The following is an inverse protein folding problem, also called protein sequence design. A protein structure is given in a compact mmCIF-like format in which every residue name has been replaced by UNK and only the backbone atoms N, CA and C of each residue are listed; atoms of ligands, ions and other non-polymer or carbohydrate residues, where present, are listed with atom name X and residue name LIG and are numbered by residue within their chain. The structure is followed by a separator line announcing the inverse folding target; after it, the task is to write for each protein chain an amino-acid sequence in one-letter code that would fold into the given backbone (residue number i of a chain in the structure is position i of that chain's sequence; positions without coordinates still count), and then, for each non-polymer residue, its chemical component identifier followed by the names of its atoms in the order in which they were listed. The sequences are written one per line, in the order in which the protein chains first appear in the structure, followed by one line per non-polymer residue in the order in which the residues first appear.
data_IF_578670542977
#
_entry.id   IF_578670542977
#
_cell.length_a   1.000
_cell.length_b   1.000
_cell.length_c   1.000
_cell.angle_alpha   90.00
_cell.angle_beta   90.00
_cell.angle_gamma   90.00
#
_symmetry.space_group_name_H-M   'P 1'
#
loop_
_entity.id
_entity.type
_entity.pdbx_description
1 polymer ?
#
# COMPACT_ATOMS: atom_id res chain seq x y z
N UNK A 1 31.80 -6.55 13.00
CA UNK A 1 30.62 -5.44 12.52
C UNK A 1 30.19 -5.86 11.18
N UNK A 2 29.45 -6.27 10.71
CA UNK A 2 29.11 -6.85 9.66
C UNK A 2 28.26 -5.40 9.08
N UNK A 3 28.81 -4.74 8.00
CA UNK A 3 28.37 -3.74 8.09
C UNK A 3 27.12 -3.95 6.98
N UNK A 4 26.52 -2.85 7.78
CA UNK A 4 24.99 -3.06 7.73
C UNK A 4 24.53 -1.63 6.85
N UNK A 5 25.27 -1.44 6.40
CA UNK A 5 25.23 -0.12 5.49
C UNK A 5 24.87 -0.24 3.82
N UNK A 6 25.63 -1.38 3.72
CA UNK A 6 25.64 -1.41 1.83
C UNK A 6 24.75 -2.18 1.36
N UNK A 7 23.49 -1.81 1.77
CA UNK A 7 22.28 -2.41 1.21
C UNK A 7 21.84 -2.53 -0.68
N UNK A 8 22.37 -3.88 -0.25
CA UNK A 8 21.78 -4.22 -2.35
C UNK A 8 21.06 -3.31 -3.38
N UNK A 9 21.43 -2.52 -4.00
CA UNK A 9 20.57 -1.98 -4.87
C UNK A 9 19.93 -2.90 -5.47
N UNK A 10 18.58 -2.80 -5.95
CA UNK A 10 17.63 -3.40 -6.69
C UNK A 10 18.32 -2.89 -8.28
N UNK A 11 18.14 -4.57 -8.86
CA UNK A 11 18.61 -4.58 -10.62
C UNK A 11 18.51 -3.20 -10.87
N UNK A 12 16.59 -3.37 -11.23
CA UNK A 12 15.88 -2.14 -11.53
C UNK A 12 16.45 -0.65 -11.43
N UNK A 13 16.76 -0.31 -10.09
CA UNK A 13 17.71 0.49 -9.90
C UNK A 13 18.73 1.16 -9.87
N UNK A 14 19.80 0.20 -10.28
CA UNK A 14 21.03 0.33 -10.39
C UNK A 14 21.09 0.31 -12.58
N UNK A 15 19.78 -0.04 -12.70
CA UNK A 15 20.04 0.47 -14.16
C UNK A 15 19.43 1.22 -14.51
N UNK A 16 18.75 2.03 -13.59
CA UNK A 16 18.00 3.52 -13.70
C UNK A 16 19.34 4.72 -13.45
N UNK A 17 19.73 4.34 -12.50
CA UNK A 17 21.25 5.47 -11.57
C UNK A 17 22.30 5.41 -12.75
N UNK A 18 22.32 4.33 -13.95
CA UNK A 18 22.99 4.12 -15.25
C UNK A 18 22.84 4.89 -16.46
N UNK A 19 21.16 5.13 -16.16
CA UNK A 19 20.74 5.44 -17.86
C UNK A 19 20.62 6.66 -17.32
N UNK A 20 20.17 7.70 -16.33
CA UNK A 20 20.02 9.04 -15.80
C UNK A 20 21.12 9.72 -15.61
N UNK A 21 22.66 9.31 -15.88
CA UNK A 21 23.78 9.75 -15.15
C UNK A 21 24.31 10.98 -15.81
N UNK A 22 23.67 11.48 -17.10
CA UNK A 22 23.82 12.24 -17.71
C UNK A 22 22.36 13.02 -18.45
N UNK A 23 21.86 12.87 -17.23
CA UNK A 23 20.62 14.08 -17.59
C UNK A 23 21.16 15.46 -16.88
N UNK A 24 20.17 16.25 -17.24
CA UNK A 24 20.26 18.06 -16.65
C UNK A 24 19.03 18.07 -16.49
N UNK A 25 17.67 17.37 -15.91
CA UNK A 25 16.70 17.47 -14.93
C UNK A 25 17.07 18.28 -14.11
N UNK A 26 15.88 19.60 -13.66
CA UNK A 26 16.51 19.30 -12.25
C UNK A 26 15.00 19.53 -11.30
N UNK A 27 13.72 19.32 -12.05
CA UNK A 27 12.20 19.04 -11.51
C UNK A 27 12.77 16.99 -11.73
N UNK A 28 12.11 16.14 -10.65
CA UNK A 28 12.28 14.57 -10.78
C UNK A 28 11.65 13.88 -10.21
N UNK A 29 10.22 13.46 -10.63
CA UNK A 29 9.56 12.50 -9.77
C UNK A 29 10.20 10.93 -9.97
N UNK A 30 10.36 10.47 -8.49
CA UNK A 30 10.77 8.64 -9.04
C UNK A 30 10.19 7.98 -8.25
N UNK A 31 9.46 6.41 -8.52
CA UNK A 31 9.68 5.72 -6.94
C UNK A 31 10.26 4.94 -7.12
N UNK A 32 10.61 4.20 -6.15
CA UNK A 32 11.14 2.71 -5.32
C UNK A 32 11.02 1.06 -5.16
N UNK A 33 12.27 0.71 -5.63
CA UNK A 33 11.61 -0.59 -5.19
C UNK A 33 12.14 -1.35 -3.76
N UNK A 34 13.50 0.02 -3.57
CA UNK A 34 14.64 -0.26 -2.32
C UNK A 34 14.12 1.02 -1.14
N UNK A 35 15.60 2.09 -0.94
CA UNK A 35 15.61 3.06 -0.12
C UNK A 35 16.30 4.33 -1.34
N UNK A 36 15.45 4.57 -2.65
CA UNK A 36 15.44 5.31 -3.00
C UNK A 36 17.22 5.51 -3.67
N UNK A 37 17.33 4.81 -4.03
CA UNK A 37 18.68 4.91 -4.74
C UNK A 37 18.86 5.53 -5.99
N UNK A 38 18.15 5.30 -6.22
CA UNK A 38 17.55 6.64 -7.78
C UNK A 38 17.52 7.68 -7.49
N UNK A 39 17.53 8.25 -6.78
CA UNK A 39 17.08 9.68 -6.17
C UNK A 39 18.09 9.94 -5.68
N UNK A 40 18.63 9.55 -4.66
CA UNK A 40 20.37 9.58 -4.03
C UNK A 40 21.15 9.93 -5.00
N UNK A 41 20.99 8.82 -6.29
CA UNK A 41 22.03 9.54 -6.83
C UNK A 41 22.09 10.46 -7.75
N UNK A 42 20.60 10.94 -8.30
CA UNK A 42 20.42 12.16 -9.04
C UNK A 42 20.64 13.55 -8.29
N UNK A 43 20.55 13.46 -6.82
CA UNK A 43 20.72 14.13 -5.87
C UNK A 43 22.12 14.88 -5.80
N UNK A 44 22.74 13.62 -5.92
CA UNK A 44 24.14 13.48 -6.00
C UNK A 44 25.19 14.55 -6.81
N UNK A 45 24.26 13.45 -7.68
CA UNK A 45 24.59 14.64 -9.13
C UNK A 45 24.97 16.15 -9.07
N UNK A 46 23.68 16.55 -8.87
CA UNK A 46 23.40 17.65 -8.74
C UNK A 46 22.67 18.30 -7.22
N UNK A 47 23.09 19.01 -6.34
CA UNK A 47 22.35 19.08 -5.05
C UNK A 47 21.10 20.61 -5.39
N UNK A 48 20.65 20.90 -6.34
CA UNK A 48 20.11 22.11 -6.56
C UNK A 48 19.00 21.81 -7.05
N UNK A 49 18.92 20.00 -7.30
CA UNK A 49 17.72 19.60 -8.01
C UNK A 49 16.38 19.45 -7.10
N UNK A 50 15.33 19.25 -7.46
CA UNK A 50 13.57 19.10 -6.67
C UNK A 50 13.81 18.05 -7.12
N UNK A 51 13.55 17.08 -6.01
CA UNK A 51 13.12 15.24 -6.58
C UNK A 51 12.28 15.05 -5.19
N UNK A 52 10.95 14.12 -6.24
CA UNK A 52 9.71 13.63 -5.13
C UNK A 52 10.50 12.42 -5.49
N UNK A 53 10.07 11.54 -4.25
CA UNK A 53 10.17 10.23 -4.32
C UNK A 53 8.97 9.51 -3.43
N UNK A 54 8.18 9.20 -4.45
CA UNK A 54 6.78 8.90 -4.48
C UNK A 54 6.50 7.45 -3.91
N UNK A 55 6.04 7.20 -2.17
CA UNK A 55 5.87 5.67 -1.75
C UNK A 55 4.24 5.61 -1.65
N UNK A 56 3.52 4.46 -1.84
CA UNK A 56 1.93 4.54 -1.06
C UNK A 56 1.84 3.53 0.36
N UNK A 57 3.02 3.11 0.70
CA UNK A 57 3.28 2.66 2.11
C UNK A 57 4.02 3.66 2.80
N UNK A 58 3.37 3.98 3.94
CA UNK A 58 3.78 5.09 5.31
C UNK A 58 4.79 4.30 5.64
N UNK A 59 4.52 3.09 5.97
CA UNK A 59 6.62 2.58 6.52
C UNK A 59 7.69 2.20 5.23
N UNK A 60 7.29 2.33 4.19
CA UNK A 60 8.19 2.44 3.44
C UNK A 60 8.84 3.89 3.43
N UNK A 61 7.70 4.62 3.76
CA UNK A 61 8.22 6.09 3.06
C UNK A 61 9.01 6.19 4.27
N UNK A 62 8.88 6.07 5.63
CA UNK A 62 9.22 6.52 6.70
C UNK A 62 10.81 5.86 6.65
N UNK A 63 11.49 4.48 5.98
CA UNK A 63 12.37 3.79 6.05
C UNK A 63 13.32 4.50 4.77
N UNK A 64 12.50 5.10 3.86
CA UNK A 64 13.12 6.01 2.53
C UNK A 64 14.05 7.23 3.10
N UNK A 65 13.04 8.10 3.96
CA UNK A 65 13.20 9.03 5.05
C UNK A 65 14.47 8.63 5.54
N UNK A 66 14.50 7.86 6.41
CA UNK A 66 15.97 7.59 7.08
C UNK A 66 16.73 7.18 6.76
N UNK A 67 16.93 7.11 5.29
CA UNK A 67 17.99 6.59 4.61
C UNK A 67 18.13 8.13 3.77
N UNK A 68 17.68 9.00 3.82
CA UNK A 68 17.47 10.06 3.27
C UNK A 68 18.02 11.75 3.88
N UNK A 69 18.42 11.45 5.35
CA UNK A 69 18.27 12.51 6.00
C UNK A 69 19.96 13.41 6.00
N UNK A 70 20.33 13.06 4.94
CA UNK A 70 21.67 13.53 4.33
C UNK A 70 21.23 14.50 3.03
N UNK A 71 20.19 14.35 2.09
CA UNK A 71 19.29 14.78 1.10
C UNK A 71 18.85 15.44 1.06
N UNK A 72 18.47 17.03 1.33
CA UNK A 72 17.53 17.72 1.92
C UNK A 72 16.79 18.02 0.78
N UNK A 73 17.30 17.71 -0.68
CA UNK A 73 16.84 18.14 -1.74
C UNK A 73 15.71 16.80 -2.31
N UNK A 74 16.04 15.81 -1.79
CA UNK A 74 14.36 14.68 -1.73
C UNK A 74 13.41 14.93 -1.10
N UNK A 75 12.33 14.91 -1.45
CA UNK A 75 11.19 15.41 -0.91
C UNK A 75 10.25 13.78 -0.89
N UNK A 76 10.60 12.57 0.44
CA UNK A 76 9.67 11.47 0.09
C UNK A 76 8.18 11.73 0.34
N UNK A 77 7.71 11.76 -0.66
CA UNK A 77 5.64 11.86 -0.48
C UNK A 77 5.07 10.39 -0.11
N UNK A 78 4.14 10.01 1.07
CA UNK A 78 3.34 8.80 1.00
C UNK A 78 1.85 9.78 0.58
N UNK A 79 1.74 9.11 -0.76
CA UNK A 79 0.23 9.44 -1.35
C UNK A 79 -0.79 8.63 -1.60
N UNK A 80 -1.93 8.58 -1.89
CA UNK A 80 -2.77 7.43 -3.26
C UNK A 80 -1.89 7.62 -4.54
N UNK A 81 -1.95 8.98 -4.95
CA UNK A 81 -1.84 9.57 -6.59
C UNK A 81 -0.14 10.09 -6.57
N UNK A 82 0.61 10.47 -7.64
CA UNK A 82 1.62 11.43 -7.93
C UNK A 82 1.05 12.56 -8.02
N UNK A 83 2.16 13.64 -7.23
CA UNK A 83 2.00 14.90 -6.84
C UNK A 83 0.95 15.79 -8.35
N UNK A 84 0.56 16.33 -8.36
CA UNK A 84 -0.27 17.33 -9.94
C UNK A 84 1.11 18.46 -10.56
N UNK A 85 2.36 18.28 -9.89
CA UNK A 85 3.31 19.01 -10.24
C UNK A 85 3.65 18.52 -11.28
N UNK A 86 4.29 19.48 -11.95
CA UNK A 86 4.96 19.12 -13.73
C UNK A 86 6.63 18.85 -13.01
N UNK A 87 7.18 17.73 -14.31
CA UNK A 87 8.09 17.07 -13.67
C UNK A 87 8.86 17.32 -15.34
N UNK A 88 10.71 17.05 -15.24
CA UNK A 88 11.36 16.66 -15.89
C UNK A 88 11.67 15.67 -16.86
N UNK A 89 11.51 14.88 -15.47
CA UNK A 89 11.76 13.39 -15.47
C UNK A 89 11.25 12.62 -14.43
N UNK A 90 10.36 11.39 -15.40
CA UNK A 90 10.18 10.23 -14.44
C UNK A 90 10.91 9.17 -14.47
N UNK A 91 11.49 8.88 -13.23
CA UNK A 91 12.54 7.70 -13.31
C UNK A 91 11.26 6.39 -12.24
N UNK A 92 10.73 5.45 -12.95
CA UNK A 92 10.32 4.46 -12.27
C UNK A 92 10.80 2.69 -12.57
N UNK A 93 11.39 2.40 -11.49
CA UNK A 93 11.77 0.90 -11.26
C UNK A 93 10.89 0.57 -11.47
N UNK A 94 10.95 -1.32 -12.06
CA UNK A 94 10.09 -1.95 -12.01
C UNK A 94 10.81 -3.46 -11.76
N UNK A 95 9.88 -3.83 -10.77
CA UNK A 95 10.42 -5.56 -10.48
C UNK A 95 9.27 -6.43 -11.79
N UNK A 96 10.35 -7.52 -11.96
CA UNK A 96 9.46 -8.47 -12.81
C UNK A 96 8.64 -9.95 -12.32
N UNK A 97 8.26 -9.30 -10.71
CA UNK A 97 7.59 -9.94 -10.42
C UNK A 97 6.50 -8.86 -9.67
N UNK A 98 5.66 -7.91 -10.16
CA UNK A 98 4.78 -6.79 -10.16
C UNK A 98 3.72 -7.16 -9.93
N UNK A 99 2.58 -5.84 -9.18
CA UNK A 99 1.39 -5.85 -10.31
C UNK A 99 1.20 -4.80 -10.94
N UNK A 100 0.82 -5.72 -11.95
CA UNK A 100 0.59 -5.12 -13.42
C UNK A 100 -0.27 -4.32 -13.71
N UNK A 101 -1.64 -3.95 -13.28
CA UNK A 101 -2.49 -2.63 -13.17
C UNK A 101 -1.52 -2.12 -12.15
N UNK A 102 -1.26 -1.56 -11.29
CA UNK A 102 -0.41 -1.13 -10.50
C UNK A 102 1.11 -0.02 -11.32
N UNK A 103 1.34 -1.01 -12.39
CA UNK A 103 3.02 -0.39 -13.04
C UNK A 103 1.78 0.48 -14.27
N UNK A 104 0.99 0.25 -14.68
CA UNK A 104 -0.08 0.59 -15.80
C UNK A 104 -0.33 1.89 -15.23
N UNK A 105 -0.96 2.07 -13.97
CA UNK A 105 -1.43 3.14 -13.52
C UNK A 105 -0.50 4.03 -13.13
N UNK A 106 0.68 3.72 -12.46
CA UNK A 106 1.66 4.61 -12.70
C UNK A 106 2.90 5.06 -13.80
N UNK A 107 2.72 4.30 -14.91
CA UNK A 107 3.30 4.64 -15.85
C UNK A 107 2.11 6.09 -17.17
N UNK A 108 0.87 5.74 -16.84
CA UNK A 108 -0.06 6.88 -17.46
C UNK A 108 0.08 7.87 -16.29
N UNK A 109 0.09 8.07 -14.98
CA UNK A 109 0.07 8.85 -13.41
C UNK A 109 1.29 10.38 -14.55
N UNK A 110 2.74 9.52 -14.62
CA UNK A 110 4.09 9.48 -14.10
C UNK A 110 4.67 10.57 -15.65
N UNK A 111 3.86 9.62 -16.61
CA UNK A 111 3.86 10.09 -17.74
C UNK A 111 2.83 11.87 -18.34
N UNK A 112 1.52 11.26 -17.27
CA UNK A 112 1.05 12.56 -17.36
C UNK A 112 1.52 13.79 -16.34
N UNK A 113 2.84 13.69 -15.57
CA UNK A 113 2.80 14.77 -14.82
C UNK A 113 4.51 14.84 -15.53
N UNK A 114 4.99 14.44 -16.03
CA UNK A 114 5.73 15.03 -17.56
C UNK A 114 5.15 16.10 -17.84
N UNK A 115 6.37 16.88 -18.59
CA UNK A 115 6.26 18.75 -19.29
C UNK A 115 6.37 17.84 -20.94
N UNK A 116 6.24 18.16 -21.45
CA UNK A 116 6.03 18.44 -23.01
C UNK A 116 7.91 18.47 -23.08
N UNK A 117 8.52 17.36 -23.81
CA UNK A 117 10.02 17.59 -23.82
C UNK A 117 10.32 16.45 -22.85
N UNK A 118 10.12 16.43 -21.68
CA UNK A 118 10.34 15.83 -20.59
C UNK A 118 10.52 14.25 -20.70
N UNK A 119 11.30 13.13 -20.06
CA UNK A 119 11.68 12.00 -20.32
C UNK A 119 10.93 11.05 -19.11
N UNK A 120 10.45 9.76 -19.54
CA UNK A 120 9.82 8.66 -18.73
C UNK A 120 11.21 7.73 -18.73
N UNK A 121 11.93 7.21 -17.66
CA UNK A 121 12.91 6.42 -17.43
C UNK A 121 12.53 5.24 -16.91
N UNK A 122 11.87 4.31 -17.36
CA UNK A 122 11.66 3.13 -16.82
C UNK A 122 12.63 1.45 -16.90
N UNK A 123 12.98 0.45 -16.04
CA UNK A 123 13.65 -0.40 -16.33
C UNK A 123 12.93 -1.92 -14.97
N UNK A 124 13.44 -2.78 -15.90
CA UNK A 124 13.08 -3.74 -15.22
C UNK A 124 14.09 -4.90 -15.35
N UNK A 125 14.54 -5.81 -14.15
CA UNK A 125 15.22 -6.62 -14.02
C UNK A 125 15.28 -7.96 -14.50
N UNK A 126 14.33 -7.97 -16.04
CA UNK A 126 14.02 -9.41 -16.97
C UNK A 126 14.71 -8.85 -18.30
N UNK A 127 16.29 -9.47 -18.57
CA UNK A 127 16.84 -8.79 -19.84
C UNK A 127 16.01 -9.32 -21.35
N UNK A 128 14.77 -10.09 -20.41
CA UNK A 128 13.94 -11.10 -21.71
C UNK A 128 12.55 -9.95 -21.52
N UNK A 129 12.33 -9.07 -21.23
CA UNK A 129 11.05 -8.38 -20.88
C UNK A 129 10.46 -7.55 -22.25
N UNK A 130 9.31 -8.07 -22.52
CA UNK A 130 8.77 -7.59 -23.76
C UNK A 130 7.35 -7.02 -23.35
N UNK A 131 7.23 -6.93 -21.51
CA UNK A 131 5.43 -6.72 -20.90
C UNK A 131 5.79 -5.27 -20.70
N UNK A 132 7.17 -4.65 -20.18
CA UNK A 132 7.00 -3.57 -20.18
C UNK A 132 7.07 -2.01 -20.97
N UNK A 133 7.69 -2.69 -22.38
CA UNK A 133 7.71 -2.67 -23.26
C UNK A 133 6.58 -2.06 -24.48
N UNK A 134 5.75 -2.88 -24.12
CA UNK A 134 4.36 -2.81 -24.65
C UNK A 134 3.72 -1.72 -23.71
N UNK A 135 3.84 -1.74 -22.65
CA UNK A 135 2.81 -0.58 -21.84
C UNK A 135 3.08 0.21 -22.20
N UNK A 136 4.70 0.90 -22.23
CA UNK A 136 5.22 2.34 -22.37
C UNK A 136 5.03 2.78 -23.90
N UNK A 137 4.67 1.80 -24.82
CA UNK A 137 4.37 1.93 -26.28
C UNK A 137 3.25 2.67 -26.24
N UNK A 138 2.05 2.26 -25.49
CA UNK A 138 0.95 2.83 -25.22
C UNK A 138 0.84 4.32 -25.08
N UNK A 139 1.80 4.59 -23.82
CA UNK A 139 2.19 6.28 -23.40
C UNK A 139 2.37 6.74 -24.62
N UNK A 140 3.42 6.39 -25.58
CA UNK A 140 3.50 7.47 -27.37
C UNK A 140 4.54 6.38 -27.79
N UNK A 141 4.71 6.66 -28.83
CA UNK A 141 5.68 6.09 -29.73
C UNK A 141 7.20 6.90 -29.42
N UNK A 142 8.17 6.39 -30.33
CA UNK A 142 9.73 6.88 -29.94
C UNK A 142 10.34 6.20 -28.88
N UNK A 143 10.03 4.98 -28.11
CA UNK A 143 10.35 4.38 -27.39
C UNK A 143 11.67 3.83 -27.82
N UNK A 144 13.02 4.45 -26.86
CA UNK A 144 14.35 3.54 -26.89
C UNK A 144 14.41 2.73 -25.89
N UNK A 145 14.53 1.64 -26.59
CA UNK A 145 14.85 0.09 -25.92
C UNK A 145 16.39 -0.41 -25.60
N UNK A 146 16.86 -0.72 -24.37
CA UNK A 146 18.51 -0.90 -23.76
C UNK A 146 18.52 -2.16 -23.44
N UNK A 147 18.56 -3.01 -24.10
CA UNK A 147 19.02 -4.41 -23.19
C UNK A 147 20.22 -4.40 -22.41
N UNK A 148 20.41 -4.59 -21.20
CA UNK A 148 21.40 -5.25 -20.38
C UNK A 148 21.62 -6.52 -19.56
N UNK A 149 22.84 -6.71 -19.52
CA UNK A 149 22.72 -8.03 -18.82
C UNK A 149 21.71 -8.74 -17.87
N UNK A 150 21.55 -7.61 -17.07
CA UNK A 150 20.42 -8.25 -15.57
C UNK A 150 19.07 -8.02 -15.85
N UNK A 151 18.82 -7.06 -16.94
CA UNK A 151 17.52 -5.99 -17.28
C UNK A 151 17.85 -5.59 -18.49
N UNK A 152 16.70 -4.56 -18.46
CA UNK A 152 15.79 -3.90 -19.43
C UNK A 152 16.20 -2.62 -19.55
N UNK A 153 15.91 -1.46 -19.78
CA UNK A 153 15.70 -0.22 -19.86
C UNK A 153 15.08 0.55 -21.22
N UNK A 154 14.18 1.14 -20.84
CA UNK A 154 13.27 1.88 -21.47
C UNK A 154 13.49 3.80 -21.46
N UNK A 155 13.20 4.13 -22.48
CA UNK A 155 13.36 5.84 -22.62
C UNK A 155 12.41 6.50 -23.08
N UNK A 156 11.75 7.26 -22.83
CA UNK A 156 10.59 8.12 -23.69
C UNK A 156 10.64 9.22 -23.39
N UNK A 157 10.82 10.08 -24.54
CA UNK A 157 10.11 11.56 -24.37
C UNK A 157 8.84 11.70 -24.62
N UNK A 158 8.65 12.74 -23.82
CA UNK A 158 7.01 12.89 -24.03
C UNK A 158 7.14 14.02 -24.96
N UNK A 159 6.27 13.77 -26.25
CA UNK A 159 6.08 14.86 -27.61
C UNK A 159 4.72 15.63 -26.86
N UNK A 160 3.86 15.16 -26.17
CA UNK A 160 2.49 16.06 -25.83
C UNK A 160 1.75 15.16 -24.99
N UNK A 161 0.48 15.33 -24.82
CA UNK A 161 -0.40 14.77 -23.74
C UNK A 161 -0.84 13.74 -23.96
N UNK A 162 -1.14 12.61 -22.99
CA UNK A 162 -1.99 11.58 -23.03
C UNK A 162 -3.23 11.67 -23.86
N UNK A 163 -3.80 10.78 -24.92
CA UNK A 163 -4.91 10.72 -25.47
C UNK A 163 -6.09 10.64 -24.84
N UNK A 164 -5.93 9.17 -23.83
CA UNK A 164 -6.96 8.97 -22.91
C UNK A 164 -6.18 8.78 -21.77
N UNK A 165 -7.05 9.38 -20.85
CA UNK A 165 -6.90 8.54 -19.36
C UNK A 165 -7.58 7.14 -18.91
N UNK A 166 -6.60 6.11 -18.79
CA UNK A 166 -8.22 4.96 -18.21
C UNK A 166 -7.81 5.03 -16.65
N UNK A 167 -9.12 4.79 -16.21
CA UNK A 167 -9.18 4.68 -14.94
C UNK A 167 -9.15 3.59 -14.19
N UNK A 168 -8.73 2.81 -13.27
CA UNK A 168 -8.30 1.82 -12.91
C UNK A 168 -8.55 1.81 -11.58
N UNK A 169 -9.54 2.12 -10.78
CA UNK A 169 -10.72 2.00 -10.06
C UNK A 169 -11.36 1.15 -10.26
N UNK A 170 -11.98 0.29 -8.95
CA UNK A 170 -13.35 -1.01 -9.12
C UNK A 170 -14.10 -0.74 -8.28
N UNK A 171 -14.97 -0.23 -8.12
CA UNK A 171 -16.45 -0.58 -7.59
C UNK A 171 -17.19 -1.64 -7.73
N UNK A 172 -17.07 -2.24 -6.60
CA UNK A 172 -17.90 -3.85 -6.30
C UNK A 172 -18.92 -3.52 -5.11
N UNK A 173 -19.76 -4.38 -4.97
CA UNK A 173 -20.38 -4.55 -3.78
C UNK A 173 -20.74 -6.20 -3.45
N UNK A 174 -20.72 -5.93 -2.54
CA UNK A 174 -21.05 -7.43 -1.48
C UNK A 174 -22.20 -7.67 -0.61
N UNK A 175 -22.87 -8.57 -0.35
CA UNK A 175 -23.97 -8.69 0.96
C UNK A 175 -23.40 -9.38 2.09
N UNK A 176 -23.74 -8.22 3.54
CA UNK A 176 -23.29 -9.01 4.53
C UNK A 176 -24.45 -8.90 5.70
N UNK A 177 -25.08 -10.08 5.94
CA UNK A 177 -26.35 -9.88 7.15
C UNK A 177 -27.60 -9.45 6.48
N UNK A 178 -27.96 -9.12 5.16
CA UNK A 178 -28.83 -9.07 4.26
C UNK A 178 -28.41 -7.44 3.39
N UNK A 179 -27.97 -6.92 4.24
CA UNK A 179 -27.08 -5.62 3.64
C UNK A 179 -26.19 -5.51 2.55
N UNK A 180 -26.03 -4.45 1.72
CA UNK A 180 -25.13 -4.62 0.46
C UNK A 180 -24.95 -3.06 0.84
N UNK A 181 -23.37 -3.53 0.67
CA UNK A 181 -22.29 -2.58 0.54
C UNK A 181 -21.57 -2.41 -0.56
N UNK A 182 -21.32 -1.35 -0.58
CA UNK A 182 -20.33 -0.85 -1.89
C UNK A 182 -19.04 -0.53 -1.10
N UNK A 183 -17.77 -0.96 -2.00
CA UNK A 183 -16.60 -0.73 -1.95
C UNK A 183 -15.89 -0.24 -3.24
N UNK A 184 -15.10 0.27 -2.94
CA UNK A 184 -13.94 0.90 -4.08
C UNK A 184 -12.61 0.53 -4.00
N UNK A 185 -12.45 -0.47 -4.80
CA UNK A 185 -10.75 -0.68 -4.71
C UNK A 185 -9.69 -0.07 -6.30
N UNK A 186 -8.34 0.17 -5.66
CA UNK A 186 -7.04 0.81 -7.09
C UNK A 186 -6.31 -0.11 -6.52
N UNK A 187 -5.48 -0.46 -7.94
CA UNK A 187 -4.59 -1.20 -7.79
C UNK A 187 -3.30 -0.78 -7.27
N UNK A 188 -2.85 -1.86 -6.47
CA UNK A 188 -2.02 -1.57 -5.00
C UNK A 188 -2.45 -1.78 -3.73
N UNK A 189 -3.68 -1.78 -3.81
CA UNK A 189 -4.86 -2.40 -2.68
C UNK A 189 -5.13 -3.50 -2.66
N UNK A 190 -4.80 -4.17 -1.28
CA UNK A 190 -4.97 -5.53 -1.23
C UNK A 190 -6.46 -5.93 -1.80
N UNK A 191 -6.14 -7.28 -2.73
CA UNK A 191 -7.31 -7.94 -3.13
C UNK A 191 -8.36 -6.46 -4.16
N UNK A 192 -7.53 -5.87 -4.72
CA UNK A 192 -8.56 -5.11 -5.69
C UNK A 192 -9.23 -5.91 -6.93
N UNK A 193 -10.41 -5.41 -6.77
CA UNK A 193 -11.76 -6.17 -7.28
C UNK A 193 -12.54 -7.10 -7.05
N UNK A 194 -11.99 -7.51 -5.86
CA UNK A 194 -13.28 -8.36 -5.15
C UNK A 194 -13.19 -8.47 -3.56
N UNK A 195 -14.09 -9.17 -3.42
CA UNK A 195 -13.91 -9.52 -1.63
C UNK A 195 -12.63 -10.22 -1.33
N UNK A 196 -11.98 -10.61 -0.50
CA UNK A 196 -11.40 -11.39 0.25
C UNK A 196 -12.07 -12.42 0.97
N UNK A 197 -11.72 -14.08 0.61
CA UNK A 197 -12.32 -15.01 1.48
C UNK A 197 -12.11 -14.80 3.00
N UNK A 198 -11.01 -14.85 3.15
CA UNK A 198 -9.94 -14.09 4.74
C UNK A 198 -10.85 -13.06 5.29
N UNK A 199 -11.06 -12.39 4.80
CA UNK A 199 -12.08 -10.55 5.19
C UNK A 199 -13.40 -11.22 5.15
N UNK A 200 -13.59 -12.15 4.36
CA UNK A 200 -15.26 -12.89 4.51
C UNK A 200 -15.14 -13.79 5.73
N UNK A 201 -14.62 -14.35 5.85
CA UNK A 201 -14.02 -15.44 7.03
C UNK A 201 -14.64 -14.79 8.30
N UNK A 202 -13.71 -13.55 8.69
CA UNK A 202 -13.48 -12.27 9.64
C UNK A 202 -14.80 -12.08 9.88
N UNK A 203 -15.60 -11.16 8.95
CA UNK A 203 -16.97 -10.66 8.79
C UNK A 203 -17.98 -11.99 9.49
N UNK A 204 -17.90 -13.02 9.37
CA UNK A 204 -18.55 -14.29 9.76
C UNK A 204 -18.43 -14.63 11.34
N UNK A 205 -17.03 -14.24 11.55
CA UNK A 205 -17.00 -14.55 13.12
C UNK A 205 -17.54 -13.10 14.08
N UNK A 206 -17.44 -12.45 13.50
CA UNK A 206 -17.73 -11.00 14.20
C UNK A 206 -19.02 -11.03 15.10
N UNK A 207 -19.38 -10.53 16.09
CA UNK A 207 -20.68 -10.46 16.82
C UNK A 207 -20.12 -8.57 16.88
N UNK A 208 -21.36 -8.26 16.12
CA UNK A 208 -21.55 -6.70 16.80
C UNK A 208 -22.54 -6.15 17.48
N UNK A 209 -22.91 -5.81 18.42
CA UNK A 209 -23.84 -5.35 19.86
C UNK A 209 -24.07 -3.93 19.56
N UNK A 210 -25.25 -3.21 19.93
CA UNK A 210 -25.40 -1.87 20.13
C UNK A 210 -24.52 -1.06 20.57
N UNK A 211 -23.77 0.07 19.40
CA UNK A 211 -22.89 0.94 20.16
C UNK A 211 -21.24 0.78 20.49
N UNK A 212 -20.95 -0.66 19.41
CA UNK A 212 -19.96 -1.34 19.50
C UNK A 212 -19.10 -0.57 18.80
N UNK A 213 -17.45 -0.27 19.36
CA UNK A 213 -16.49 0.57 18.80
C UNK A 213 -15.30 -0.32 18.35
N UNK A 214 -15.13 -0.30 16.87
CA UNK A 214 -14.39 -1.18 15.90
C UNK A 214 -13.38 -0.61 15.66
N UNK A 215 -11.74 -1.80 15.57
CA UNK A 215 -11.09 -1.21 14.58
C UNK A 215 -10.46 -1.88 13.95
N UNK A 216 -10.45 -1.89 12.81
CA UNK A 216 -10.05 -2.57 11.64
C UNK A 216 -8.69 -2.33 11.29
N UNK A 217 -7.87 -3.21 11.68
CA UNK A 217 -6.25 -3.39 11.34
C UNK A 217 -5.90 -3.55 9.61
N UNK A 218 -5.23 -3.01 9.20
CA UNK A 218 -4.71 -3.12 7.91
C UNK A 218 -6.26 -3.20 6.59
N UNK A 219 -7.08 -2.28 6.82
CA UNK A 219 -8.13 -2.07 6.65
C UNK A 219 -8.51 -2.51 5.33
N UNK A 220 -7.63 -2.40 4.41
CA UNK A 220 -7.59 -2.22 2.46
C UNK A 220 -8.40 -1.36 1.96
N UNK A 221 -9.60 -1.93 1.71
CA UNK A 221 -10.55 -1.58 1.24
C UNK A 221 -12.11 -0.52 2.06
N UNK A 222 -11.73 -1.35 3.50
CA UNK A 222 -12.42 -0.71 4.62
C UNK A 222 -13.98 -1.77 5.26
N UNK A 223 -13.61 -3.25 3.29
CA UNK A 223 -15.15 -4.09 3.90
C UNK A 223 -14.86 -4.57 5.10
N UNK A 224 -14.09 -4.82 5.70
CA UNK A 224 -14.77 -5.74 7.34
C UNK A 224 -15.48 -4.36 7.92
N UNK A 225 -14.40 -3.52 8.05
CA UNK A 225 -15.18 -2.05 9.04
C UNK A 225 -16.70 -1.33 8.78
N UNK A 226 -16.80 -1.52 7.42
CA UNK A 226 -18.12 -0.90 6.87
C UNK A 226 -18.92 -2.12 6.69
N UNK A 227 -18.69 -3.43 6.82
CA UNK A 227 -19.72 -4.80 6.87
C UNK A 227 -20.16 -4.18 8.97
N UNK A 228 -19.52 -4.20 9.35
CA UNK A 228 -19.76 -4.45 10.64
C UNK A 228 -20.43 -2.58 11.26
N UNK A 229 -20.59 -1.79 10.32
CA UNK A 229 -21.55 -0.52 10.88
C UNK A 229 -23.20 -0.87 9.92
N UNK A 230 -23.46 -1.54 9.81
CA UNK A 230 -24.90 -1.74 9.41
C UNK A 230 -25.42 -3.16 10.24
N UNK A 231 -24.40 -3.63 11.08
CA UNK A 231 -25.03 -4.99 12.23
C UNK A 231 -26.03 -4.62 13.34
N UNK A 232 -25.45 -3.18 13.97
CA UNK A 232 -26.23 -2.67 14.91
C UNK A 232 -26.31 -1.19 15.37
N UNK A 233 -27.17 -0.75 16.02
CA UNK A 233 -27.33 0.67 15.81
C UNK A 233 -26.39 1.91 16.89
N UNK A 234 -25.74 2.60 16.63
CA UNK A 234 -24.46 3.61 17.13
C UNK A 234 -23.38 2.90 17.04
N UNK A 235 -22.96 1.64 16.49
CA UNK A 235 -21.45 1.24 15.51
C UNK A 235 -20.76 2.03 15.07
N UNK A 236 -19.43 2.43 15.45
CA UNK A 236 -18.55 3.40 14.72
C UNK A 236 -17.32 2.86 14.54
N UNK A 237 -16.44 2.46 13.88
CA UNK A 237 -15.62 1.86 12.86
C UNK A 237 -13.93 2.93 12.82
N UNK A 238 -13.17 2.39 13.46
CA UNK A 238 -11.81 2.98 13.12
C UNK A 238 -10.70 2.20 12.18
N UNK A 239 -10.71 2.41 10.78
CA UNK A 239 -9.97 1.51 9.89
C UNK A 239 -8.41 2.26 10.22
N UNK A 240 -7.15 1.64 10.15
CA UNK A 240 -6.22 1.80 9.85
C UNK A 240 -5.33 1.00 8.58
N UNK A 241 -4.68 1.69 7.58
CA UNK A 241 -3.44 0.78 6.60
C UNK A 241 -2.06 1.49 6.57
N UNK A 242 -1.54 1.09 6.32
CA UNK A 242 0.15 1.42 6.03
C UNK A 242 -0.02 2.41 4.58
N UNK A 243 -1.15 1.85 3.72
CA UNK A 243 -1.02 1.90 2.37
C UNK A 243 -2.46 3.42 2.09
N UNK A 244 -1.64 4.30 1.59
CA UNK A 244 -2.57 5.99 1.27
C UNK A 244 -3.76 5.55 0.30
N UNK A 245 -3.80 4.79 -0.53
CA UNK A 245 -4.34 4.27 -1.46
C UNK A 245 -5.68 3.74 -0.57
N UNK A 246 -5.50 2.83 0.29
CA UNK A 246 -5.96 1.85 0.75
C UNK A 246 -7.05 2.55 1.85
N UNK A 247 -6.53 3.84 2.58
CA UNK A 247 -7.13 4.59 3.26
C UNK A 247 -8.23 5.47 3.01
N UNK A 248 -7.32 5.76 1.40
CA UNK A 248 -8.66 6.80 0.87
C UNK A 248 -9.69 6.02 -0.21
N UNK A 249 -9.82 4.82 -0.33
CA UNK A 249 -10.38 3.53 -1.03
C UNK A 249 -11.42 3.69 0.15
N UNK A 250 -11.03 3.56 1.58
CA UNK A 250 -12.20 2.70 2.63
C UNK A 250 -13.46 4.35 3.06
N UNK A 251 -12.55 5.20 2.85
CA UNK A 251 -12.92 6.72 2.72
C UNK A 251 -14.13 7.07 2.37
N UNK A 252 -13.55 6.81 0.91
CA UNK A 252 -14.83 6.73 -0.33
C UNK A 252 -15.63 5.54 -0.18
N UNK A 253 -15.43 4.18 0.40
CA UNK A 253 -16.48 3.27 0.55
C UNK A 253 -17.26 3.79 1.74
N UNK A 254 -17.14 4.88 2.33
CA UNK A 254 -18.04 5.26 3.63
C UNK A 254 -19.00 5.88 3.38
N UNK A 255 -18.39 6.60 1.96
CA UNK A 255 -19.07 7.95 1.65
C UNK A 255 -20.54 7.37 0.71
N UNK A 256 -19.89 6.12 -0.21
CA UNK A 256 -20.76 5.06 -0.89
C UNK A 256 -21.75 4.65 -0.13
N UNK A 257 -21.51 4.15 1.10
CA UNK A 257 -22.75 3.44 1.63
C UNK A 257 -23.36 4.46 2.89
N UNK A 258 -22.99 5.96 2.89
CA UNK A 258 -23.57 6.73 3.62
C UNK A 258 -23.54 6.89 5.13
N UNK A 259 -22.07 6.52 5.79
CA UNK A 259 -21.54 6.15 6.73
C UNK A 259 -20.47 6.88 7.07
N UNK A 260 -20.05 7.34 6.63
CA UNK A 260 -18.69 8.56 6.52
C UNK A 260 -18.81 9.46 8.02
N UNK A 261 -19.99 9.80 8.50
CA UNK A 261 -19.88 10.23 9.86
C UNK A 261 -19.49 9.00 11.13
N UNK A 262 -19.51 7.63 11.02
CA UNK A 262 -19.25 6.83 12.00
C UNK A 262 -18.01 5.69 11.25
N UNK A 263 -17.26 6.06 10.53
CA UNK A 263 -16.01 5.93 10.05
C UNK A 263 -15.12 6.46 9.58
N UNK A 264 -13.96 6.08 10.30
CA UNK A 264 -12.72 6.92 10.32
C UNK A 264 -11.46 6.21 9.47
N UNK A 265 -10.93 6.53 8.23
CA UNK A 265 -9.84 5.81 8.17
C UNK A 265 -8.27 6.48 8.22
N UNK A 266 -7.64 5.84 8.83
CA UNK A 266 -6.38 6.46 9.18
C UNK A 266 -4.92 6.06 8.78
N UNK A 267 -3.75 6.53 7.76
CA UNK A 267 -2.79 6.27 7.56
C UNK A 267 -1.92 5.97 8.41
N UNK A 268 -1.63 4.90 8.83
CA UNK A 268 -0.62 4.28 9.98
C UNK A 268 -0.39 2.60 9.78
N UNK A 269 1.25 2.50 9.84
CA UNK A 269 2.20 1.44 9.92
C UNK A 269 2.47 0.93 11.12
N UNK A 270 2.11 1.28 12.60
CA UNK A 270 3.00 0.49 13.29
C UNK A 270 1.66 1.01 14.55
N UNK A 271 0.90 1.45 14.52
CA UNK A 271 -1.13 1.43 15.50
C UNK A 271 -0.61 2.74 16.09
N UNK A 272 0.49 3.81 16.12
CA UNK A 272 0.75 5.12 16.99
C UNK A 272 -0.52 6.03 17.17
N UNK A 273 -1.30 5.93 16.13
CA UNK A 273 -2.56 6.55 15.65
C UNK A 273 -3.76 6.35 16.35
N UNK A 274 -3.34 5.11 17.23
CA UNK A 274 -5.08 4.18 18.13
C UNK A 274 -5.14 4.76 19.26
N UNK A 275 -6.30 5.13 19.73
CA UNK A 275 -6.53 5.13 21.19
C UNK A 275 -6.34 4.34 22.00
N UNK A 276 -5.54 4.43 23.24
CA UNK A 276 -5.76 3.41 24.40
C UNK A 276 -7.14 2.82 24.89
N UNK A 277 -7.29 1.52 25.27
CA UNK A 277 -8.53 0.83 25.75
C UNK A 277 -9.85 1.52 25.14
N UNK A 278 -9.85 1.47 24.12
CA UNK A 278 -11.06 2.63 23.72
C UNK A 278 -11.80 1.36 22.54
N UNK A 279 -11.36 0.28 22.25
CA UNK A 279 -12.16 -0.29 21.41
C UNK A 279 -13.06 -1.29 21.95
N UNK A 280 -13.93 -1.84 21.88
CA UNK A 280 -14.75 -3.18 22.01
C UNK A 280 -14.45 -4.17 21.36
N UNK A 281 -14.52 -4.00 20.00
CA UNK A 281 -13.99 -5.65 18.70
C UNK A 281 -12.62 -4.40 18.32
N UNK A 282 -11.48 -5.49 18.15
CA UNK A 282 -10.40 -5.12 17.01
C UNK A 282 -10.08 -6.63 16.54
N UNK A 283 -10.02 -6.03 14.98
CA UNK A 283 -10.23 -7.25 14.00
C UNK A 283 -9.15 -7.06 13.02
N UNK A 284 -8.81 -8.04 12.13
CA UNK A 284 -7.33 -7.89 11.41
C UNK A 284 -7.38 -9.23 10.42
N UNK A 285 -6.62 -9.16 9.44
CA UNK A 285 -6.58 -9.82 8.71
C UNK A 285 -4.94 -9.64 7.80
N UNK A 286 -4.02 -9.73 9.02
CA UNK A 286 -2.75 -9.63 8.46
C UNK A 286 -1.82 -10.24 7.42
N UNK A 287 -1.11 -9.95 6.60
CA UNK A 287 -0.48 -10.24 5.58
C UNK A 287 0.83 -11.21 5.78
N UNK A 288 0.58 -12.21 5.12
CA UNK A 288 1.48 -13.50 5.00
C UNK A 288 2.77 -13.68 4.70
N UNK A 289 3.38 -12.50 4.20
CA UNK A 289 4.99 -12.15 3.58
C UNK A 289 6.02 -11.37 4.62
N UNK A 290 5.66 -10.90 5.85
CA UNK A 290 6.72 -10.19 6.52
C UNK A 290 6.69 -11.63 7.63
N UNK A 291 6.83 -12.55 7.50
CA UNK A 291 7.11 -13.37 9.02
C UNK A 291 6.68 -13.18 10.11
N UNK A 292 5.82 -13.29 9.99
CA UNK A 292 4.75 -12.77 11.35
C UNK A 292 5.40 -10.84 11.69
N UNK A 293 6.02 -10.21 11.29
CA UNK A 293 6.27 -8.76 11.90
C UNK A 293 4.86 -7.80 11.86
N UNK A 294 4.39 -8.12 10.80
CA UNK A 294 3.08 -6.89 11.11
C UNK A 294 2.13 -7.74 11.68
N UNK A 295 1.86 -8.74 11.65
CA UNK A 295 1.05 -9.60 12.78
C UNK A 295 1.28 -9.49 13.95
N UNK A 296 2.52 -9.04 14.22
CA UNK A 296 2.92 -8.66 16.17
C UNK A 296 2.74 -7.73 16.17
N UNK A 297 2.69 -6.21 15.21
CA UNK A 297 2.44 -4.98 15.32
C UNK A 297 0.65 -5.37 15.56
N UNK A 298 -0.20 -5.62 14.65
CA UNK A 298 -1.09 -5.65 15.02
C UNK A 298 -1.65 -6.56 16.06
N UNK A 299 -1.27 -7.54 16.51
CA UNK A 299 -1.37 -7.93 18.22
C UNK A 299 -0.90 -7.06 19.22
N UNK A 300 -0.08 -6.21 19.16
CA UNK A 300 0.80 -5.20 20.19
C UNK A 300 -0.63 -4.37 20.30
N UNK A 301 -0.71 -3.64 18.86
CA UNK A 301 -2.08 -2.58 18.83
C UNK A 301 -3.25 -3.25 18.89
N UNK A 302 -3.91 -4.34 19.35
CA UNK A 302 -5.04 -4.94 19.67
C UNK A 302 -5.35 -4.60 21.01
N UNK A 303 -3.75 -5.09 21.74
CA UNK A 303 -3.45 -5.31 23.22
C UNK A 303 -4.03 -4.14 24.13
N UNK A 304 -3.38 -2.97 23.49
CA UNK A 304 -3.27 -1.39 23.83
C UNK A 304 -4.32 -1.11 23.55
N UNK A 305 -4.94 -1.04 22.68
CA UNK A 305 -6.58 -0.39 22.19
C UNK A 305 -7.57 -1.48 22.39
N UNK A 306 -8.11 -2.28 22.71
CA UNK A 306 -8.98 -3.30 23.28
C UNK A 306 -9.33 -2.87 25.11
N UNK A 307 -10.77 -2.77 24.87
CA UNK A 307 -11.24 -2.27 26.19
C UNK A 307 -10.96 -4.17 26.85
N UNK A 308 -10.99 -3.51 28.04
CA UNK A 308 -11.31 -4.54 29.54
C UNK A 308 -12.90 -5.09 29.06
N UNK A 309 -12.85 -6.66 28.65
CA UNK A 309 -14.38 -6.94 28.35
C UNK A 309 -14.14 -7.14 26.82
N UNK A 310 -13.57 -6.66 25.95
CA UNK A 310 -13.49 -6.61 24.54
C UNK A 310 -13.01 -7.63 23.97
N UNK A 311 -13.18 -8.01 22.68
CA UNK A 311 -13.10 -9.00 22.02
C UNK A 311 -11.51 -8.56 20.61
N UNK A 312 -10.84 -9.57 20.61
CA UNK A 312 -9.13 -9.24 19.39
C UNK A 312 -9.86 -10.60 18.50
N UNK A 313 -9.86 -10.36 17.50
CA UNK A 313 -9.81 -11.42 15.91
C UNK A 313 -8.90 -11.10 14.92
N UNK A 314 -8.15 -12.20 14.72
CA UNK A 314 -7.30 -12.12 13.28
C UNK A 314 -7.72 -13.46 13.24
N UNK A 315 -7.98 -13.32 11.52
CA UNK A 315 -7.52 -14.47 10.46
C UNK A 315 -6.50 -14.52 9.97
N UNK A 316 -6.59 -16.16 9.90
CA UNK A 316 -5.26 -16.61 9.08
C UNK A 316 -5.32 -18.00 8.90
N UNK A 317 -4.55 -18.33 7.92
CA UNK A 317 -4.49 -19.84 7.31
C UNK A 317 -3.38 -20.53 8.20
N UNK A 318 -2.88 -20.14 9.44
CA UNK A 318 -2.01 -20.90 10.11
C UNK A 318 -2.04 -19.99 11.56
N UNK A 319 -2.94 -21.16 12.65
CA UNK A 319 -3.22 -20.50 13.61
C UNK A 319 -2.14 -20.49 14.87
N UNK A 320 -1.47 -21.22 14.84
CA UNK A 320 0.10 -22.23 16.04
C UNK A 320 0.56 -20.76 16.41
N UNK A 321 0.80 -19.77 15.69
CA UNK A 321 1.51 -18.86 15.90
C UNK A 321 0.52 -17.94 17.04
N UNK A 322 -0.54 -17.61 16.13
CA UNK A 322 -1.54 -16.41 16.58
C UNK A 322 -1.81 -16.88 18.12
N UNK A 323 -1.99 -17.98 18.27
CA UNK A 323 -2.55 -18.90 19.38
C UNK A 323 -1.32 -18.70 20.52
N UNK A 324 -0.15 -19.11 20.38
CA UNK A 324 0.81 -18.90 21.45
C UNK A 324 0.93 -17.77 21.53
N UNK A 325 0.95 -16.67 20.73
CA UNK A 325 0.99 -15.06 20.97
C UNK A 325 0.29 -14.28 21.57
N UNK A 326 -1.02 -13.88 21.47
CA UNK A 326 -2.28 -14.08 21.78
C UNK A 326 -2.45 -14.62 23.45
N UNK A 327 -2.21 -16.08 23.26
CA UNK A 327 -2.46 -16.51 24.77
C UNK A 327 -1.15 -15.79 25.93
N UNK A 328 0.14 -15.35 25.30
CA UNK A 328 0.89 -14.85 26.14
C UNK A 328 0.61 -12.79 26.05
N UNK A 329 -0.33 -12.26 25.18
CA UNK A 329 -0.63 -11.59 25.53
C UNK A 329 -1.96 -10.82 26.09
N UNK A 330 -2.62 -11.84 26.40
CA UNK A 330 -3.78 -11.71 27.25
C UNK A 330 -3.81 -12.50 27.94
N UNK A 331 -3.13 -13.33 28.81
CA UNK A 331 -3.08 -14.67 29.57
C UNK A 331 -4.47 -15.57 29.69
N UNK A 332 -4.52 -15.85 28.34
CA UNK A 332 -5.95 -16.46 27.96
C UNK A 332 -5.60 -17.36 27.15
N UNK A 333 -6.36 -18.56 26.93
CA UNK A 333 -6.00 -18.86 25.85
C UNK A 333 -7.37 -19.24 24.78
N UNK A 334 -6.68 -18.81 23.77
CA UNK A 334 -7.69 -18.37 22.44
C UNK A 334 -8.66 -19.19 21.93
N UNK A 335 -9.83 -18.64 21.46
CA UNK A 335 -10.54 -19.46 20.30
C UNK A 335 -10.00 -19.78 18.68
N UNK A 336 -10.34 -21.62 18.62
CA UNK A 336 -9.91 -20.73 16.73
C UNK A 336 -11.27 -21.77 16.23
N UNK A 337 -11.52 -20.60 15.35
CA UNK A 337 -12.61 -21.58 14.21
C UNK A 337 -12.68 -21.09 13.13
N UNK A 338 -12.70 -22.50 12.61
CA UNK A 338 -12.61 -22.49 11.04
C UNK A 338 -14.08 -22.12 10.20
N UNK A 339 -13.55 -21.00 9.23
CA UNK A 339 -14.65 -20.25 8.57
C UNK A 339 -14.06 -19.79 7.17
N UNK A 340 -14.56 -20.73 6.10
CA UNK A 340 -14.59 -20.90 4.91
C UNK A 340 -13.32 -21.23 4.58
N UNK A 341 -12.41 -22.02 5.26
CA UNK A 341 -11.28 -22.99 5.30
C UNK A 341 -9.83 -21.74 5.34
N UNK A 342 -10.37 -21.07 6.25
CA UNK A 342 -9.64 -20.17 7.27
C UNK A 342 -9.93 -19.97 8.58
N UNK A 343 -8.76 -20.12 9.60
CA UNK A 343 -8.73 -20.28 10.98
C UNK A 343 -9.45 -18.49 11.28
N UNK A 344 -10.57 -18.77 12.15
CA UNK A 344 -10.35 -17.23 12.70
C UNK A 344 -10.12 -17.68 14.65
N UNK A 345 -8.50 -16.64 14.89
CA UNK A 345 -8.20 -16.91 16.39
C UNK A 345 -8.69 -15.37 17.01
N UNK A 346 -9.45 -15.74 18.32
CA UNK A 346 -10.25 -15.09 18.66
C UNK A 346 -9.82 -15.10 20.46
N UNK A 347 -9.63 -13.67 21.00
CA UNK A 347 -9.44 -13.55 22.67
C UNK A 347 -10.31 -12.30 22.77
N UNK A 348 -10.77 -12.59 24.23
CA UNK A 348 -11.29 -11.58 25.24
C UNK A 348 -10.10 -11.33 26.12
N UNK A 349 -9.88 -9.46 25.82
CA UNK A 349 -9.28 -8.99 26.82
C UNK A 349 -9.61 -8.51 28.66
#
# INVERSE_FOLDING_TARGET
MLDQDALRVPVSEQLLINASAETDAQRVLCTTVGRAQCAVALAQQDPQRHIVCHQLDVYQAEQTHLALDKYPNINVLCSPDFPDDEFDLFVMPVEKVGEAELTRDWLQQGYDRLKTGGWLYTAVDNPKDKWLHHEVEKLSKGIVRRPKPRGMVYKLQKPGPLKRMRDFSCEFAFRDEGNLISVVSRPGVFSHRRLDLGARALMESMTVFPGTRILDLGCGTGAVGLAALFRAEGTSAVGIDSNARAVQCSAVGAELNGVADRFESRLDCDGTSVEEESFDLVVGNPPYFSNYQIAEIFLTTARRAVKAGGKVQMVTKKADWYVARMEQLFGRKPDVTEQRGYLVVSVDA
#
